data_IF_315537027430
#
_entry.id   IF_315537027430
#
_cell.length_a   1.000
_cell.length_b   1.000
_cell.length_c   1.000
_cell.angle_alpha   90.00
_cell.angle_beta   90.00
_cell.angle_gamma   90.00
#
_symmetry.space_group_name_H-M   'P 1'
#
loop_
_entity.id
_entity.type
_entity.pdbx_description
1 polymer ?
#
# COMPACT_ATOMS: atom_id res chain seq x y z
N UNK A 1 16.56 31.70 -17.58
CA UNK A 1 15.97 31.06 -16.11
C UNK A 1 17.07 29.04 -15.94
N UNK A 2 17.46 29.54 -15.17
CA UNK A 2 18.76 28.39 -14.86
C UNK A 2 17.41 27.03 -14.06
N UNK A 3 17.46 26.21 -14.30
CA UNK A 3 16.95 24.81 -13.77
C UNK A 3 17.51 24.71 -12.43
N UNK A 4 17.14 24.33 -11.42
CA UNK A 4 17.76 23.99 -10.13
C UNK A 4 18.03 22.73 -9.90
N UNK A 5 18.84 21.96 -9.67
CA UNK A 5 19.50 20.56 -9.93
C UNK A 5 18.11 19.95 -9.00
N UNK A 6 17.51 18.76 -9.50
CA UNK A 6 16.24 17.79 -9.19
C UNK A 6 15.15 18.31 -9.45
N UNK A 7 15.01 19.90 -10.50
CA UNK A 7 13.77 19.45 -10.35
C UNK A 7 13.64 19.17 -12.38
N UNK A 8 12.36 18.19 -12.09
CA UNK A 8 12.18 17.79 -13.37
C UNK A 8 11.30 18.47 -14.31
N UNK A 9 11.72 18.20 -15.73
CA UNK A 9 11.06 19.39 -16.76
C UNK A 9 9.44 19.22 -16.49
N UNK A 10 8.78 18.76 -15.92
CA UNK A 10 7.03 18.28 -15.91
C UNK A 10 7.00 17.96 -14.43
N UNK A 11 5.46 17.56 -14.17
CA UNK A 11 4.91 17.44 -12.78
C UNK A 11 4.70 16.20 -13.60
N UNK A 12 4.84 15.22 -12.10
CA UNK A 12 4.74 13.99 -12.53
C UNK A 12 3.74 13.35 -12.60
N UNK A 13 2.43 14.03 -12.08
CA UNK A 13 0.99 13.51 -12.23
C UNK A 13 0.87 13.48 -13.30
N UNK A 14 -0.60 12.16 -13.21
CA UNK A 14 -1.10 12.17 -14.70
C UNK A 14 -2.46 12.68 -14.15
N UNK A 15 -2.98 13.56 -15.30
CA UNK A 15 -4.58 14.69 -15.52
C UNK A 15 -5.39 13.27 -15.87
N UNK A 16 -6.87 14.36 -15.74
CA UNK A 16 -8.19 13.17 -15.86
C UNK A 16 -8.12 11.76 -16.83
N UNK A 17 -7.38 12.55 -18.29
CA UNK A 17 -7.02 12.21 -19.34
C UNK A 17 -6.21 10.61 -19.57
N UNK A 18 -5.38 10.90 -18.55
CA UNK A 18 -4.43 10.02 -18.45
C UNK A 18 -3.12 10.40 -19.15
N UNK A 19 -3.23 11.24 -19.43
CA UNK A 19 -1.34 11.68 -19.99
C UNK A 19 -1.02 12.00 -18.71
N UNK A 20 0.59 12.60 -19.09
CA UNK A 20 1.54 12.94 -18.05
C UNK A 20 0.87 15.00 -18.16
N UNK A 21 1.18 14.92 -16.70
CA UNK A 21 1.09 16.26 -16.47
C UNK A 21 2.17 17.59 -16.97
N UNK A 22 1.78 18.46 -18.20
CA UNK A 22 2.75 19.63 -18.56
C UNK A 22 3.65 20.64 -17.79
N UNK A 23 2.43 20.71 -16.80
CA UNK A 23 3.25 21.70 -15.90
C UNK A 23 4.14 21.76 -15.17
N UNK A 24 5.02 23.19 -15.37
CA UNK A 24 6.33 23.02 -14.19
C UNK A 24 6.52 22.36 -12.81
N UNK A 25 6.84 21.46 -12.57
CA UNK A 25 7.31 21.03 -11.17
C UNK A 25 7.87 22.42 -9.81
N UNK A 26 7.05 21.89 -9.04
CA UNK A 26 7.84 22.64 -7.37
C UNK A 26 9.02 21.43 -7.08
N UNK A 27 9.65 22.33 -5.79
CA UNK A 27 10.62 21.69 -5.21
C UNK A 27 10.14 20.23 -5.26
N UNK A 28 8.88 19.45 -4.70
CA UNK A 28 8.49 18.32 -4.64
C UNK A 28 7.79 17.52 -5.82
N UNK A 29 8.42 17.73 -6.56
CA UNK A 29 8.33 17.33 -7.92
C UNK A 29 6.98 17.45 -8.56
N UNK A 30 5.56 17.97 -8.08
CA UNK A 30 4.53 18.41 -8.44
C UNK A 30 4.51 19.96 -8.95
N UNK A 31 3.18 20.09 -9.77
CA UNK A 31 2.88 21.57 -9.69
C UNK A 31 1.93 22.06 -9.17
N UNK A 32 2.04 23.79 -8.99
CA UNK A 32 0.51 23.87 -8.20
C UNK A 32 -0.74 23.27 -7.91
N UNK A 33 -1.01 22.44 -8.93
CA UNK A 33 -2.19 21.99 -9.85
C UNK A 33 -2.29 20.78 -9.06
N UNK A 34 -1.41 20.15 -8.80
CA UNK A 34 -1.25 18.42 -8.46
C UNK A 34 -0.34 18.34 -7.53
N UNK A 35 -0.71 19.57 -6.35
CA UNK A 35 -0.14 19.02 -4.40
C UNK A 35 1.81 19.60 -4.81
N UNK A 36 2.08 20.40 -5.32
CA UNK A 36 3.29 21.37 -5.61
C UNK A 36 3.20 22.46 -4.34
N UNK A 37 2.08 22.90 -3.67
CA UNK A 37 1.52 23.87 -2.53
C UNK A 37 1.63 22.84 -1.07
N UNK A 38 1.73 21.52 -1.25
CA UNK A 38 1.40 20.88 -0.13
C UNK A 38 2.83 20.94 0.17
N UNK A 39 2.47 21.05 1.86
CA UNK A 39 3.96 20.92 2.80
C UNK A 39 3.78 19.71 3.07
N UNK A 40 2.97 18.72 2.72
CA UNK A 40 2.80 17.12 3.79
C UNK A 40 1.84 17.29 5.14
N UNK A 41 1.68 16.29 5.60
CA UNK A 41 0.96 16.29 6.89
C UNK A 41 1.63 17.58 7.81
N UNK A 42 1.07 18.41 8.73
CA UNK A 42 1.64 19.19 10.07
C UNK A 42 2.00 18.28 11.07
N UNK A 43 1.37 17.21 11.21
CA UNK A 43 1.73 16.44 12.25
C UNK A 43 1.90 15.22 12.15
N UNK A 44 2.99 14.60 11.12
CA UNK A 44 3.17 13.05 10.74
C UNK A 44 3.01 11.56 12.07
N UNK A 45 3.01 12.02 13.19
CA UNK A 45 2.61 11.30 14.09
C UNK A 45 1.15 11.08 14.11
N UNK A 46 0.27 12.19 14.14
CA UNK A 46 -1.61 11.75 13.29
C UNK A 46 -1.86 11.36 12.28
N UNK A 47 -1.18 11.04 11.46
CA UNK A 47 -0.71 10.03 10.48
C UNK A 47 -0.81 8.29 11.08
N UNK A 48 -0.11 7.84 11.85
CA UNK A 48 -0.26 6.75 12.37
C UNK A 48 -1.67 6.40 13.02
N UNK A 49 -2.34 5.37 12.18
CA UNK A 49 -4.00 5.34 13.19
C UNK A 49 -5.16 6.39 12.35
N UNK A 50 -4.76 6.89 11.02
CA UNK A 50 -5.58 7.99 10.97
C UNK A 50 -6.83 7.24 10.24
N UNK A 51 -8.04 7.12 11.01
CA UNK A 51 -9.24 5.84 10.18
C UNK A 51 -9.93 7.24 9.15
N UNK A 52 -9.94 8.14 8.75
CA UNK A 52 -10.78 9.34 8.25
C UNK A 52 -11.07 9.35 7.08
N UNK A 53 -11.04 8.03 6.94
CA UNK A 53 -11.32 7.23 5.24
C UNK A 53 -13.32 6.76 5.37
N UNK A 54 -13.53 7.67 6.35
CA UNK A 54 -15.03 7.09 6.06
C UNK A 54 -15.81 7.71 5.13
N UNK A 55 -15.85 6.44 3.88
CA UNK A 55 -16.14 6.78 2.58
C UNK A 55 -14.92 6.56 1.31
N UNK A 56 -14.21 6.36 2.28
CA UNK A 56 -12.86 5.64 1.05
C UNK A 56 -12.79 4.30 0.84
N UNK A 57 -13.29 4.11 -0.24
CA UNK A 57 -13.11 2.52 -0.43
C UNK A 57 -11.99 2.00 -0.38
N UNK A 58 -11.15 2.52 0.03
CA UNK A 58 -9.45 1.89 0.54
C UNK A 58 -9.26 2.10 2.29
N UNK A 59 -10.61 2.18 2.76
CA UNK A 59 -10.32 1.91 4.27
C UNK A 59 -9.72 0.89 4.47
N UNK A 60 -8.32 1.04 5.45
CA UNK A 60 -7.12 -0.12 5.74
C UNK A 60 -8.38 -0.69 7.07
N UNK A 61 -9.31 -1.10 7.21
CA UNK A 61 -10.04 -2.19 8.24
C UNK A 61 -9.68 -4.29 7.88
N UNK A 62 -9.88 -4.26 6.55
CA UNK A 62 -9.97 -5.37 5.94
C UNK A 62 -8.27 -5.50 5.84
N UNK A 63 -7.76 -4.29 5.28
CA UNK A 63 -6.21 -4.58 4.75
C UNK A 63 -5.87 -4.63 3.76
N UNK A 64 -7.07 -4.38 2.53
CA UNK A 64 -6.67 -4.55 1.30
C UNK A 64 -6.24 -3.96 0.53
N UNK A 65 -5.44 -2.83 1.10
CA UNK A 65 -5.43 -2.16 0.12
C UNK A 65 -3.84 -1.19 1.31
N UNK A 66 -3.69 -1.81 2.17
CA UNK A 66 -2.36 -1.63 3.21
C UNK A 66 -0.97 -1.27 2.37
N UNK A 67 -0.39 -0.67 2.86
CA UNK A 67 0.62 -0.41 2.01
C UNK A 67 1.89 -1.27 2.59
N UNK A 68 2.12 -2.44 2.12
CA UNK A 68 3.41 -3.69 2.77
C UNK A 68 4.09 -3.40 1.59
N UNK A 69 5.62 -3.22 2.47
CA UNK A 69 6.75 -3.09 2.12
C UNK A 69 7.97 -3.72 2.75
N UNK A 70 9.12 -4.05 2.04
CA UNK A 70 9.96 -4.97 3.17
C UNK A 70 10.39 -4.11 4.81
N UNK A 71 10.48 -2.93 4.60
CA UNK A 71 10.54 -1.83 5.62
C UNK A 71 9.62 -1.55 6.41
N UNK A 72 8.50 -2.24 6.38
CA UNK A 72 7.66 -1.65 6.81
C UNK A 72 7.07 -3.33 7.62
N UNK A 73 7.35 -4.19 7.33
CA UNK A 73 7.52 -5.72 7.62
C UNK A 73 7.86 -5.81 9.34
N UNK A 74 7.06 -6.47 10.25
CA UNK A 74 7.28 -6.63 11.49
C UNK A 74 8.50 -7.18 11.44
N UNK A 75 9.25 -7.02 12.81
CA UNK A 75 10.62 -8.41 12.48
C UNK A 75 10.23 -9.62 12.06
N UNK A 76 9.28 -9.81 12.84
CA UNK A 76 9.01 -11.64 12.88
C UNK A 76 8.58 -11.71 11.44
N UNK A 77 8.11 -11.25 10.63
CA UNK A 77 7.72 -11.49 9.50
C UNK A 77 8.69 -11.27 8.32
N UNK A 78 9.71 -10.36 8.48
CA UNK A 78 11.41 -10.47 7.39
C UNK A 78 12.15 -11.72 8.10
N UNK A 79 11.95 -11.64 9.73
CA UNK A 79 13.10 -13.28 9.47
C UNK A 79 11.91 -14.39 9.38
N UNK A 80 10.56 -14.38 9.08
CA UNK A 80 9.74 -15.71 8.69
C UNK A 80 10.28 -15.79 6.91
N UNK A 81 10.43 -14.58 6.36
CA UNK A 81 10.89 -14.42 4.82
C UNK A 81 12.40 -14.30 4.29
N UNK A 82 13.20 -14.30 5.28
CA UNK A 82 14.69 -14.70 5.03
C UNK A 82 15.05 -15.62 5.53
N UNK A 83 14.30 -16.72 5.90
CA UNK A 83 14.46 -18.47 6.77
C UNK A 83 13.68 -19.05 5.56
N UNK A 84 12.43 -18.64 5.24
CA UNK A 84 11.63 -19.60 3.72
C UNK A 84 13.09 -19.41 2.42
N UNK A 85 13.50 -17.87 2.75
CA UNK A 85 14.39 -17.91 0.77
C UNK A 85 15.19 -17.86 1.23
N UNK A 86 16.42 -18.37 2.51
CA UNK A 86 17.40 -18.25 3.20
C UNK A 86 17.90 -17.47 2.07
N UNK A 87 17.45 -15.76 2.58
CA UNK A 87 18.17 -14.45 2.27
C UNK A 87 19.23 -14.30 3.22
N UNK A 88 20.17 -13.81 2.45
CA UNK A 88 21.55 -13.06 3.44
C UNK A 88 21.36 -11.87 3.93
N UNK A 89 21.93 -11.09 4.87
CA UNK A 89 21.61 -10.13 6.27
C UNK A 89 21.20 -8.92 5.03
N UNK A 90 21.16 -8.55 3.69
CA UNK A 90 21.09 -7.47 3.33
C UNK A 90 20.46 -7.57 1.95
N UNK A 91 19.81 -9.29 2.05
CA UNK A 91 18.66 -9.50 0.61
C UNK A 91 17.92 -9.24 1.31
N UNK A 92 16.86 -9.08 0.66
CA UNK A 92 15.84 -8.54 0.32
C UNK A 92 14.59 -9.22 -0.64
N UNK A 93 13.09 -9.55 -0.18
CA UNK A 93 12.72 -9.76 -1.35
C UNK A 93 11.45 -8.84 -1.64
N UNK A 94 12.16 -8.86 -3.31
CA UNK A 94 11.28 -7.40 -4.13
C UNK A 94 10.33 -7.63 -4.68
N UNK A 95 9.96 -9.10 -4.73
CA UNK A 95 8.96 -9.86 -5.55
C UNK A 95 7.44 -9.54 -4.97
N UNK A 96 6.50 -9.28 -5.91
CA UNK A 96 5.10 -8.24 -5.08
C UNK A 96 4.33 -9.24 -4.59
N UNK A 97 4.32 -11.35 -4.85
CA UNK A 97 3.84 -11.96 -4.26
C UNK A 97 3.80 -12.18 -2.68
N UNK A 98 5.00 -12.18 -2.37
CA UNK A 98 5.36 -12.47 -0.84
C UNK A 98 4.94 -11.26 0.09
N UNK A 99 5.00 -9.83 -0.72
CA UNK A 99 3.90 -8.95 0.10
C UNK A 99 2.33 -9.01 0.37
N UNK A 100 1.91 -9.97 -1.41
CA UNK A 100 0.27 -10.13 -0.64
C UNK A 100 -0.07 -11.50 -0.01
N UNK A 101 0.95 -12.45 0.40
CA UNK A 101 0.83 -13.06 0.81
C UNK A 101 0.81 -13.19 2.81
N UNK A 102 1.86 -11.96 2.85
CA UNK A 102 1.76 -10.91 4.33
C UNK A 102 0.65 -10.28 4.32
N UNK A 103 -0.22 -9.98 3.20
CA UNK A 103 -1.05 -9.47 2.85
C UNK A 103 -2.55 -10.16 3.77
N UNK A 104 -2.34 -11.40 3.08
CA UNK A 104 -3.85 -12.24 3.55
C UNK A 104 -3.12 -12.91 4.66
N UNK A 105 -1.89 -13.13 5.38
CA UNK A 105 -1.59 -13.44 6.66
C UNK A 105 -2.33 -12.27 7.81
N UNK A 106 -1.91 -10.83 7.54
CA UNK A 106 -2.30 -10.15 8.39
C UNK A 106 -3.92 -9.73 8.36
N UNK A 107 -4.46 -9.83 7.57
CA UNK A 107 -6.25 -9.92 6.65
C UNK A 107 -6.68 -11.20 8.06
N UNK A 108 -6.25 -12.57 7.69
CA UNK A 108 -6.32 -13.77 8.80
C UNK A 108 -6.53 -13.54 9.83
N UNK A 109 -5.51 -12.35 10.40
CA UNK A 109 -5.48 -12.59 11.87
C UNK A 109 -6.54 -11.27 12.54
N UNK A 110 -6.41 -10.90 12.07
CA UNK A 110 -7.41 -9.85 12.18
C UNK A 110 -8.89 -10.14 12.27
N UNK A 111 -9.54 -11.55 10.49
CA UNK A 111 -10.56 -11.94 10.94
C UNK A 111 -10.84 -13.02 12.22
N UNK A 112 -9.73 -13.22 12.59
CA UNK A 112 -9.59 -14.96 13.71
C UNK A 112 -10.13 -13.70 14.98
N UNK A 113 -9.86 -12.59 14.91
CA UNK A 113 -9.88 -11.48 16.00
C UNK A 113 -11.45 -11.42 16.39
N UNK A 114 -11.82 -10.71 15.42
CA UNK A 114 -13.13 -10.45 14.93
C UNK A 114 -14.34 -11.51 14.91
N UNK A 115 -14.13 -12.93 14.99
CA UNK A 115 -14.46 -14.03 14.89
C UNK A 115 -14.91 -14.49 16.48
N UNK A 116 -14.07 -14.30 17.34
CA UNK A 116 -14.20 -14.03 18.65
C UNK A 116 -15.59 -13.50 19.55
N UNK A 117 -16.00 -12.71 18.41
CA UNK A 117 -17.56 -11.55 18.74
C UNK A 117 -18.08 -11.29 17.16
N UNK A 118 -18.78 -12.92 17.16
CA UNK A 118 -19.35 -12.58 15.48
C UNK A 118 -20.33 -11.80 15.67
N UNK A 119 -21.36 -11.36 16.50
CA UNK A 119 -22.46 -10.91 16.60
C UNK A 119 -21.95 -8.94 16.66
N UNK A 120 -21.21 -8.45 17.01
CA UNK A 120 -20.74 -7.34 17.18
C UNK A 120 -20.13 -6.97 15.79
N UNK A 121 -19.18 -8.01 15.42
CA UNK A 121 -18.41 -7.53 14.25
C UNK A 121 -18.81 -8.39 12.48
N UNK A 122 -20.24 -8.80 12.80
CA UNK A 122 -20.83 -9.54 11.48
C UNK A 122 -20.31 -8.43 10.34
N UNK A 123 -20.80 -7.99 9.67
CA UNK A 123 -20.30 -6.91 8.80
C UNK A 123 -18.78 -6.39 8.95
N UNK A 124 -18.20 -6.78 9.48
CA UNK A 124 -16.52 -6.57 8.87
C UNK A 124 -16.26 -7.98 8.43
N UNK A 125 -16.87 -9.10 9.10
CA UNK A 125 -16.54 -10.29 8.67
C UNK A 125 -16.80 -10.36 7.16
N UNK A 126 -17.89 -10.42 7.14
CA UNK A 126 -18.25 -9.93 5.62
C UNK A 126 -17.36 -9.06 4.95
N UNK A 127 -17.07 -7.85 5.03
CA UNK A 127 -16.10 -6.95 4.31
C UNK A 127 -14.25 -7.67 4.38
N UNK A 128 -14.44 -8.18 5.31
CA UNK A 128 -12.77 -8.94 5.27
C UNK A 128 -13.08 -9.89 4.29
N UNK A 129 -14.12 -10.98 4.27
CA UNK A 129 -13.81 -12.01 3.12
C UNK A 129 -14.16 -11.34 1.66
N UNK A 130 -15.29 -10.63 1.56
CA UNK A 130 -15.03 -9.96 0.19
C UNK A 130 -13.24 -9.15 -0.70
N UNK A 131 -13.19 -8.78 0.83
CA UNK A 131 -11.82 -8.38 0.26
C UNK A 131 -10.34 -9.48 -0.16
N UNK A 132 -10.64 -10.53 1.17
CA UNK A 132 -9.61 -11.40 0.58
C UNK A 132 -9.95 -12.51 -0.75
N UNK A 133 -10.98 -12.22 -0.77
CA UNK A 133 -11.77 -13.22 -2.38
C UNK A 133 -10.69 -11.75 -3.26
N UNK A 134 -10.73 -11.02 -3.13
CA UNK A 134 -10.28 -9.61 -4.37
C UNK A 134 -8.47 -9.90 -4.45
N UNK A 135 -8.11 -9.93 -2.99
CA UNK A 135 -6.42 -10.34 -2.93
C UNK A 135 -6.61 -11.19 -3.43
N UNK A 136 -6.88 -12.45 -3.17
CA UNK A 136 -6.44 -14.15 -3.77
C UNK A 136 -6.60 -13.80 -5.68
N UNK A 137 -7.49 -13.12 -6.16
CA UNK A 137 -7.82 -13.31 -7.21
C UNK A 137 -6.24 -12.27 -7.81
N UNK A 138 -5.99 -11.79 -7.22
CA UNK A 138 -4.52 -10.31 -7.67
C UNK A 138 -3.72 -11.38 -7.64
N UNK A 139 -3.46 -12.14 -6.51
CA UNK A 139 -2.18 -13.20 -6.43
C UNK A 139 -2.43 -14.17 -7.72
N UNK A 140 -3.54 -14.48 -8.02
CA UNK A 140 -3.64 -15.66 -9.04
C UNK A 140 -3.23 -15.08 -10.52
N UNK A 141 -3.92 -13.92 -10.52
CA UNK A 141 -3.49 -12.93 -11.54
C UNK A 141 -1.92 -12.61 -12.04
N UNK A 142 -1.31 -12.47 -10.91
CA UNK A 142 0.29 -12.48 -11.13
C UNK A 142 1.11 -14.13 -10.92
N UNK A 143 0.62 -14.93 -10.52
CA UNK A 143 1.07 -16.47 -10.77
C UNK A 143 0.96 -16.72 -12.38
N UNK A 144 -0.35 -16.24 -12.66
CA UNK A 144 -0.61 -16.69 -14.32
C UNK A 144 0.92 -16.15 -15.17
N UNK A 145 1.18 -14.42 -14.56
CA UNK A 145 1.81 -13.77 -15.68
C UNK A 145 3.55 -14.33 -15.13
N UNK A 146 3.48 -15.04 -14.54
CA UNK A 146 4.94 -15.83 -13.54
C UNK A 146 4.69 -16.71 -14.69
N UNK A 147 4.06 -17.22 -15.17
CA UNK A 147 4.38 -18.62 -16.10
C UNK A 147 4.31 -18.69 -17.86
N UNK A 148 4.02 -17.69 -17.99
CA UNK A 148 3.94 -17.05 -19.46
C UNK A 148 5.41 -16.68 -19.72
#
# INVERSE_FOLDING_TARGET
>A
MMKMRGQTSVCGAKTRNGACCINIPMKNGRCRMHGGKSTGPKQPDKLKGNQNAIGNKGRLVTGEYESITWERLEEWEQDYIRRLYCLGPNEQVTESLEMEFIRQARMLRRMNEWDKDVASNLNRLLQIEDAMTRVSGRIMKRLIQKVE
#
